data_IF_704666192674
#
_entry.id   IF_704666192674
#
_cell.length_a   1.000
_cell.length_b   1.000
_cell.length_c   1.000
_cell.angle_alpha   90.00
_cell.angle_beta   90.00
_cell.angle_gamma   90.00
#
_symmetry.space_group_name_H-M   'P 1'
#
loop_
_entity.id
_entity.type
_entity.pdbx_description
1 polymer ?
#
# COMPACT_ATOMS: atom_id res chain seq x y z
N UNK A 1 -3.35 -32.05 -6.44
CA UNK A 1 -4.29 -32.63 -7.12
C UNK A 1 -4.27 -32.36 -8.71
N UNK A 2 -3.41 -31.18 -9.00
CA UNK A 2 -3.15 -30.82 -10.03
C UNK A 2 -2.54 -32.17 -10.96
N UNK A 3 -1.64 -32.45 -10.70
CA UNK A 3 -0.66 -34.32 -11.14
C UNK A 3 -1.69 -34.89 -11.15
N UNK A 4 -2.69 -35.10 -9.76
CA UNK A 4 -3.69 -36.07 -9.98
C UNK A 4 -4.42 -36.19 -11.24
N UNK A 5 -4.91 -35.08 -11.83
CA UNK A 5 -5.76 -34.48 -13.20
C UNK A 5 -5.27 -34.70 -13.97
N UNK A 6 -3.77 -34.40 -14.38
CA UNK A 6 -2.99 -34.41 -15.36
C UNK A 6 -3.66 -32.66 -15.85
N UNK A 7 -3.48 -31.95 -14.80
CA UNK A 7 -3.74 -30.70 -15.63
C UNK A 7 -2.88 -29.79 -15.04
N UNK A 8 -1.94 -28.66 -16.46
CA UNK A 8 -1.09 -28.01 -16.57
C UNK A 8 -1.55 -26.88 -15.73
N UNK A 9 -1.16 -25.74 -14.69
CA UNK A 9 -1.65 -24.68 -13.93
C UNK A 9 -0.51 -24.02 -13.44
N UNK A 10 -0.17 -22.71 -13.81
CA UNK A 10 -0.01 -21.72 -13.16
C UNK A 10 -0.39 -21.45 -11.89
N UNK A 11 0.44 -21.74 -10.89
CA UNK A 11 0.26 -21.25 -9.32
C UNK A 11 0.86 -20.16 -8.69
N UNK A 12 0.33 -19.12 -8.62
CA UNK A 12 1.13 -17.68 -7.95
C UNK A 12 0.18 -17.57 -6.56
N UNK A 13 1.32 -16.78 -5.86
CA UNK A 13 0.78 -15.99 -4.62
C UNK A 13 0.58 -14.31 -4.79
N UNK A 14 -0.44 -14.14 -4.77
CA UNK A 14 -1.10 -12.42 -4.23
C UNK A 14 -0.63 -12.48 -3.14
N UNK A 15 -1.00 -10.64 -3.11
CA UNK A 15 -1.57 -10.19 -1.15
C UNK A 15 -3.16 -10.40 -1.48
N UNK A 16 -3.08 -9.64 -0.27
CA UNK A 16 -4.15 -9.80 0.74
C UNK A 16 -5.14 -8.88 -0.23
N UNK A 17 -6.42 -9.40 -0.86
CA UNK A 17 -7.06 -8.35 -1.14
C UNK A 17 -8.27 -7.51 -0.02
N UNK A 18 -7.90 -7.85 1.31
CA UNK A 18 -8.26 -6.63 2.36
C UNK A 18 -9.61 -7.24 3.37
N UNK A 19 -10.37 -8.60 2.34
CA UNK A 19 -11.09 -9.26 3.12
C UNK A 19 -10.70 -10.31 3.93
N UNK A 20 -10.41 -10.15 4.99
CA UNK A 20 -9.71 -10.75 6.01
C UNK A 20 -10.86 -11.97 6.66
N UNK A 21 -11.92 -11.46 6.42
CA UNK A 21 -12.95 -12.45 7.33
C UNK A 21 -13.27 -13.95 6.88
N UNK A 22 -12.59 -13.70 5.49
CA UNK A 22 -13.50 -14.72 4.58
C UNK A 22 -12.23 -15.16 3.80
N UNK A 23 -11.04 -14.98 4.27
CA UNK A 23 -10.15 -16.09 3.93
C UNK A 23 -9.64 -17.59 4.96
N UNK A 24 -8.58 -18.26 4.15
CA UNK A 24 -8.66 -18.55 2.35
C UNK A 24 -9.14 -18.54 1.56
N UNK A 25 -8.68 -17.73 0.62
CA UNK A 25 -9.24 -17.01 -0.85
C UNK A 25 -8.08 -17.66 -1.87
N UNK A 26 -8.66 -18.42 -2.66
CA UNK A 26 -8.53 -19.02 -3.33
C UNK A 26 -9.55 -18.03 -5.29
N UNK A 27 -7.85 -17.42 -5.71
CA UNK A 27 -8.53 -17.11 -7.30
C UNK A 27 -8.65 -18.51 -8.54
N UNK A 28 -9.28 -18.33 -9.62
CA UNK A 28 -9.10 -19.05 -10.18
C UNK A 28 -9.56 -18.46 -11.75
N UNK A 29 -8.42 -18.31 -12.66
CA UNK A 29 -8.90 -18.17 -13.95
C UNK A 29 -8.63 -18.89 -15.34
N UNK A 30 -9.60 -19.54 -15.57
CA UNK A 30 -9.97 -20.26 -17.30
C UNK A 30 -9.06 -19.11 -18.52
N UNK A 31 -8.91 -19.73 -19.16
CA UNK A 31 -7.88 -18.84 -20.71
C UNK A 31 -9.45 -18.58 -21.16
N UNK A 32 -9.35 -17.20 -21.58
CA UNK A 32 -10.72 -16.41 -22.03
C UNK A 32 -12.10 -16.27 -21.32
N UNK A 33 -11.42 -16.45 -19.69
CA UNK A 33 -12.96 -16.66 -18.92
C UNK A 33 -12.74 -15.29 -18.10
N UNK A 34 -13.07 -14.81 -17.41
CA UNK A 34 -13.00 -13.98 -16.11
C UNK A 34 -12.54 -14.76 -14.96
N UNK A 35 -12.21 -14.60 -14.05
CA UNK A 35 -11.13 -14.76 -12.80
C UNK A 35 -12.30 -14.80 -11.63
N UNK A 36 -12.57 -15.77 -11.03
CA UNK A 36 -13.69 -16.11 -9.80
C UNK A 36 -12.82 -16.39 -8.58
N UNK A 37 -12.75 -15.75 -7.48
CA UNK A 37 -12.47 -16.06 -6.34
C UNK A 37 -13.27 -16.78 -5.18
N UNK A 38 -12.68 -17.72 -4.54
CA UNK A 38 -13.66 -18.31 -3.89
C UNK A 38 -13.22 -18.47 -2.27
N UNK A 39 -14.22 -18.24 -1.30
CA UNK A 39 -13.65 -17.80 -0.03
C UNK A 39 -13.41 -18.75 0.62
N UNK A 40 -12.64 -18.86 2.35
CA UNK A 40 -13.01 -19.75 3.27
C UNK A 40 -12.19 -21.15 2.83
N UNK A 41 -11.55 -21.15 1.63
CA UNK A 41 -11.00 -22.54 1.29
C UNK A 41 -9.82 -23.41 2.11
N UNK A 42 -10.48 -24.75 2.10
CA UNK A 42 -9.32 -25.20 2.74
C UNK A 42 -9.18 -26.70 2.39
N UNK A 43 -7.80 -27.06 2.60
CA UNK A 43 -7.63 -28.20 2.32
C UNK A 43 -8.40 -29.81 1.27
N UNK A 44 -9.21 -29.77 2.94
CA UNK A 44 -10.20 -30.21 2.17
C UNK A 44 -11.35 -30.75 1.27
N UNK A 45 -11.23 -28.86 0.72
CA UNK A 45 -12.68 -28.00 -0.26
C UNK A 45 -11.30 -28.23 -1.90
N UNK A 46 -10.29 -28.58 -2.01
CA UNK A 46 -9.31 -28.23 -2.62
C UNK A 46 -9.26 -29.53 -3.89
N UNK A 47 -9.77 -31.05 -3.72
CA UNK A 47 -10.35 -31.97 -4.93
C UNK A 47 -11.18 -31.65 -5.46
N UNK A 48 -12.20 -31.13 -4.85
CA UNK A 48 -13.57 -30.90 -5.67
C UNK A 48 -13.59 -29.35 -6.19
N UNK A 49 -12.62 -28.43 -5.64
CA UNK A 49 -12.90 -27.30 -6.37
C UNK A 49 -11.91 -27.33 -7.83
N UNK A 50 -11.10 -27.99 -7.79
CA UNK A 50 -9.74 -28.03 -8.95
C UNK A 50 -10.99 -29.25 -9.71
N UNK A 51 -11.19 -29.92 -9.60
CA UNK A 51 -12.21 -31.11 -10.52
C UNK A 51 -13.40 -30.12 -11.10
N UNK A 52 -13.92 -29.15 -10.55
CA UNK A 52 -15.12 -28.52 -10.94
C UNK A 52 -14.62 -27.64 -11.96
N UNK A 53 -13.52 -26.53 -11.33
CA UNK A 53 -13.14 -25.41 -11.96
C UNK A 53 -12.53 -25.99 -13.16
N UNK A 54 -11.29 -26.70 -13.26
CA UNK A 54 -10.03 -26.74 -13.75
C UNK A 54 -10.20 -28.25 -15.02
N UNK A 55 -11.14 -29.26 -14.32
CA UNK A 55 -11.67 -30.89 -15.07
C UNK A 55 -12.82 -30.24 -15.88
N UNK A 56 -13.74 -30.15 -15.31
CA UNK A 56 -15.31 -29.89 -15.99
C UNK A 56 -15.47 -28.46 -16.14
N UNK A 57 -14.92 -27.61 -15.94
CA UNK A 57 -14.77 -26.04 -16.63
C UNK A 57 -16.25 -25.61 -16.09
N UNK A 58 -16.50 -25.90 -14.93
CA UNK A 58 -17.79 -25.58 -14.13
C UNK A 58 -17.51 -24.56 -13.45
N UNK A 59 -18.79 -23.42 -12.26
CA UNK A 59 -18.31 -22.96 -11.12
C UNK A 59 -18.59 -23.82 -9.85
N UNK A 60 -17.74 -24.17 -9.06
CA UNK A 60 -18.02 -24.32 -8.08
C UNK A 60 -18.46 -22.81 -7.09
N UNK A 61 -19.77 -23.89 -6.68
CA UNK A 61 -20.90 -22.75 -6.71
C UNK A 61 -21.22 -22.52 -5.19
N UNK A 62 -20.45 -22.88 -4.02
CA UNK A 62 -20.49 -23.53 -2.90
C UNK A 62 -19.59 -22.40 -1.69
N UNK A 63 -18.88 -21.94 -2.64
CA UNK A 63 -17.89 -21.27 -1.85
C UNK A 63 -17.64 -20.29 -2.73
N UNK A 64 -18.15 -19.42 -3.89
CA UNK A 64 -17.73 -18.10 -4.52
C UNK A 64 -18.10 -17.35 -3.84
N UNK A 65 -17.10 -16.20 -3.85
CA UNK A 65 -17.06 -14.94 -2.86
C UNK A 65 -17.38 -14.14 -4.13
N UNK A 66 -17.00 -14.21 -5.66
CA UNK A 66 -17.21 -13.23 -6.58
C UNK A 66 -16.44 -13.33 -7.82
N UNK A 67 -16.47 -12.26 -8.92
CA UNK A 67 -16.09 -12.68 -10.19
C UNK A 67 -15.25 -11.20 -10.47
N UNK A 68 -13.97 -11.06 -11.07
CA UNK A 68 -13.76 -10.36 -11.11
C UNK A 68 -13.83 -9.63 -12.36
N UNK A 69 -14.66 -10.21 -12.96
CA UNK A 69 -15.42 -9.39 -14.61
C UNK A 69 -17.20 -9.52 -14.37
N UNK A 70 -17.17 -9.61 -15.61
CA UNK A 70 -18.60 -9.78 -16.21
C UNK A 70 -19.10 -11.49 -16.25
N UNK A 71 -18.52 -12.33 -15.48
CA UNK A 71 -19.12 -13.84 -15.90
C UNK A 71 -20.62 -13.91 -15.00
N UNK A 72 -21.33 -14.81 -16.10
CA UNK A 72 -23.03 -14.89 -16.45
C UNK A 72 -23.02 -15.62 -15.15
N UNK A 73 -23.74 -15.48 -14.56
CA UNK A 73 -24.31 -16.05 -12.79
C UNK A 73 -23.73 -16.00 -11.69
N UNK A 74 -22.63 -15.25 -11.90
CA UNK A 74 -21.85 -14.76 -10.90
C UNK A 74 -21.42 -13.38 -10.64
N UNK A 75 -22.16 -12.76 -9.32
CA UNK A 75 -21.77 -11.19 -8.55
C UNK A 75 -20.44 -11.28 -9.15
N UNK A 76 -20.48 -9.50 -9.21
CA UNK A 76 -18.98 -9.27 -9.72
C UNK A 76 -18.94 -8.72 -7.82
N UNK A 77 -17.14 -8.96 -7.97
CA UNK A 77 -16.90 -8.43 -6.37
C UNK A 77 -17.04 -7.22 -6.44
N UNK A 78 -17.23 -6.25 -7.11
CA UNK A 78 -17.55 -4.91 -6.67
C UNK A 78 -19.21 -5.05 -6.12
N UNK A 79 -20.27 -5.64 -6.63
CA UNK A 79 -21.06 -5.39 -5.65
C UNK A 79 -21.48 -6.67 -4.48
N UNK A 80 -20.25 -7.33 -3.93
CA UNK A 80 -19.56 -7.72 -2.43
C UNK A 80 -20.22 -6.70 -1.93
N UNK A 81 -21.04 -6.74 -0.32
CA UNK A 81 -21.15 -5.83 0.60
C UNK A 81 -19.77 -5.03 1.20
N UNK A 82 -19.08 -5.51 1.23
CA UNK A 82 -17.85 -5.79 1.72
C UNK A 82 -16.90 -4.17 0.57
N UNK A 83 -17.15 -5.20 -0.48
CA UNK A 83 -16.92 -3.95 -1.86
C UNK A 83 -17.18 -2.95 -2.18
N UNK A 84 -18.82 -3.30 -2.18
CA UNK A 84 -19.59 -1.96 -2.65
C UNK A 84 -19.52 -0.62 -2.29
N UNK A 85 -18.98 -0.05 -1.10
CA UNK A 85 -18.67 0.96 -0.62
C UNK A 85 -17.54 1.85 -0.38
N UNK A 86 -16.24 0.76 -0.96
CA UNK A 86 -15.42 1.17 -1.24
C UNK A 86 -14.52 1.60 -2.41
N UNK A 87 -13.73 3.00 -2.15
CA UNK A 87 -13.13 3.16 -3.25
C UNK A 87 -11.77 2.94 -3.04
N UNK A 88 -11.18 2.16 -3.94
CA UNK A 88 -9.67 1.49 -4.14
C UNK A 88 -8.55 2.45 -4.91
N UNK A 89 -7.75 2.96 -4.12
CA UNK A 89 -6.81 4.10 -5.03
C UNK A 89 -5.57 3.20 -4.49
N UNK A 90 -5.26 3.11 -3.18
CA UNK A 90 -4.31 2.58 -2.46
C UNK A 90 -4.10 1.17 -2.63
N UNK A 91 -5.30 0.60 -2.56
CA UNK A 91 -4.93 -1.33 -2.55
C UNK A 91 -5.80 -1.88 -3.54
N UNK A 92 -5.84 -0.96 -4.98
CA UNK A 92 -6.08 -1.44 -6.17
C UNK A 92 -5.51 -2.53 -6.50
N UNK A 93 -4.41 -2.69 -6.51
CA UNK A 93 -3.34 -4.40 -6.90
C UNK A 93 -3.19 -4.86 -5.86
N UNK A 94 -3.64 -4.80 -4.46
CA UNK A 94 -3.47 -5.50 -3.78
C UNK A 94 -4.78 -7.28 -4.06
N UNK A 95 -4.20 -8.27 -3.96
CA UNK A 95 -4.90 -9.46 -4.54
C UNK A 95 -4.49 -9.81 -6.46
N UNK A 96 -4.66 -8.58 -6.66
CA UNK A 96 -4.64 -8.38 -8.24
C UNK A 96 -3.21 -9.03 -8.90
N UNK A 97 -2.47 -8.39 -8.62
CA UNK A 97 -0.59 -8.39 -9.42
C UNK A 97 -0.29 -9.27 -7.90
N UNK A 98 1.34 -9.88 -8.85
CA UNK A 98 1.93 -10.70 -7.93
C UNK A 98 3.33 -9.89 -7.47
N UNK A 99 2.90 -9.79 -6.09
CA UNK A 99 4.05 -8.88 -5.15
C UNK A 99 5.53 -9.39 -5.89
N UNK A 100 5.70 -10.46 -6.01
CA UNK A 100 7.18 -10.58 -6.35
C UNK A 100 7.67 -10.58 -7.75
N UNK A 101 6.64 -10.32 -8.69
CA UNK A 101 7.16 -10.12 -10.16
C UNK A 101 6.69 -8.64 -10.56
N UNK A 102 7.84 -8.21 -10.80
CA UNK A 102 8.05 -6.94 -11.39
C UNK A 102 7.44 -6.57 -12.90
N UNK A 103 7.37 -8.02 -13.42
CA UNK A 103 6.85 -7.77 -14.76
C UNK A 103 5.37 -7.74 -15.07
N UNK A 104 5.01 -8.47 -13.75
CA UNK A 104 3.71 -8.38 -13.38
C UNK A 104 3.12 -6.89 -13.04
N UNK A 105 3.88 -5.94 -12.11
CA UNK A 105 3.93 -4.37 -11.88
C UNK A 105 3.41 -3.92 -13.14
N UNK A 106 4.53 -3.93 -14.27
CA UNK A 106 4.84 -3.21 -15.10
C UNK A 106 3.56 -3.62 -16.26
N UNK A 107 3.19 -5.02 -16.49
CA UNK A 107 1.98 -4.96 -17.47
C UNK A 107 0.86 -4.58 -16.83
N UNK A 108 0.58 -4.25 -15.45
CA UNK A 108 -0.56 -3.68 -14.80
C UNK A 108 -0.51 -1.97 -15.00
N UNK A 109 0.74 -1.58 -15.61
CA UNK A 109 0.61 0.20 -15.24
C UNK A 109 2.14 0.62 -14.69
N UNK A 110 2.66 -0.28 -13.69
CA UNK A 110 3.30 0.24 -13.10
C UNK A 110 4.56 0.98 -13.56
N UNK A 111 5.20 2.04 -12.59
CA UNK A 111 6.49 2.59 -13.15
C UNK A 111 5.88 4.07 -13.95
N UNK A 112 4.98 3.66 -14.74
CA UNK A 112 4.68 4.39 -15.86
C UNK A 112 4.38 6.04 -15.26
N UNK A 113 4.14 6.20 -13.71
CA UNK A 113 4.29 7.78 -13.43
C UNK A 113 5.73 7.90 -13.24
N UNK A 114 6.79 7.12 -12.67
CA UNK A 114 7.92 7.67 -12.00
C UNK A 114 8.43 7.67 -13.80
N UNK A 115 8.23 7.15 -14.75
CA UNK A 115 8.58 7.47 -15.80
C UNK A 115 8.31 8.98 -16.81
N UNK A 116 7.05 8.94 -16.34
CA UNK A 116 6.38 10.30 -17.08
C UNK A 116 7.13 11.60 -16.05
N UNK A 117 7.52 11.22 -14.81
CA UNK A 117 8.21 12.21 -13.82
C UNK A 117 9.37 12.66 -13.94
N UNK A 118 10.07 11.48 -14.53
CA UNK A 118 11.42 11.32 -14.92
C UNK A 118 11.68 11.90 -16.30
N UNK A 119 10.86 11.93 -17.48
CA UNK A 119 11.11 12.36 -18.73
C UNK A 119 10.22 14.01 -18.78
N UNK A 120 9.13 14.02 -17.72
CA UNK A 120 8.41 15.21 -18.28
C UNK A 120 8.09 15.86 -17.52
N UNK A 121 8.68 15.67 -16.31
CA UNK A 121 8.36 16.87 -14.66
C UNK A 121 10.24 17.43 -14.50
N UNK A 122 9.68 18.53 -14.04
CA UNK A 122 10.71 19.20 -13.09
C UNK A 122 10.11 18.86 -11.77
N UNK A 123 11.55 18.67 -10.81
CA UNK A 123 11.00 18.36 -9.12
C UNK A 123 9.89 19.73 -8.73
N UNK A 124 10.01 20.81 -9.18
CA UNK A 124 9.05 21.80 -8.65
C UNK A 124 7.61 21.31 -9.15
N UNK A 125 7.21 20.99 -10.28
CA UNK A 125 5.83 20.57 -10.47
C UNK A 125 5.74 19.39 -9.90
N UNK A 126 6.50 18.13 -9.80
CA UNK A 126 5.75 17.50 -8.89
C UNK A 126 5.69 17.38 -7.88
N UNK A 127 6.34 18.59 -6.84
CA UNK A 127 5.93 18.91 -5.84
C UNK A 127 4.87 19.94 -5.77
N UNK A 128 4.13 20.30 -7.30
CA UNK A 128 3.20 21.64 -7.03
C UNK A 128 1.87 20.37 -7.35
N UNK A 129 2.15 19.49 -8.17
CA UNK A 129 1.54 18.46 -8.28
C UNK A 129 0.64 17.84 -6.94
N UNK A 130 1.67 17.70 -6.36
CA UNK A 130 1.33 16.79 -4.88
C UNK A 130 0.57 17.73 -3.90
N UNK A 131 0.57 19.13 -4.31
CA UNK A 131 0.03 20.26 -3.48
C UNK A 131 -1.17 20.75 -3.99
N UNK A 132 -1.67 20.51 -5.61
CA UNK A 132 -2.35 21.09 -5.95
C UNK A 132 -3.61 19.42 -5.54
N UNK A 133 -2.87 18.57 -5.45
CA UNK A 133 -3.75 17.37 -5.19
C UNK A 133 -4.14 17.40 -3.93
N UNK A 134 -3.82 18.06 -2.85
CA UNK A 134 -3.88 18.29 -1.45
C UNK A 134 -3.52 16.82 -0.69
N UNK A 135 -2.76 15.71 -1.09
CA UNK A 135 -2.46 14.89 -0.39
C UNK A 135 -1.90 14.84 1.40
N UNK A 136 -2.25 14.62 2.05
CA UNK A 136 -1.50 14.70 3.19
C UNK A 136 -1.54 13.89 3.90
N UNK A 137 -0.35 13.46 4.98
CA UNK A 137 0.15 12.29 5.44
C UNK A 137 -0.61 11.42 6.22
N UNK A 138 -1.12 10.39 6.28
CA UNK A 138 -1.37 9.00 6.21
C UNK A 138 -1.33 8.20 7.31
N UNK A 139 -0.14 8.43 7.92
CA UNK A 139 0.36 8.25 9.68
C UNK A 139 0.30 8.58 10.49
N UNK A 140 -1.05 9.43 10.18
CA UNK A 140 -1.36 10.07 11.72
C UNK A 140 -1.39 11.59 11.87
N UNK A 141 -0.64 12.28 11.27
CA UNK A 141 -0.61 13.38 11.78
C UNK A 141 -0.37 14.22 10.60
N UNK A 142 -1.33 13.86 9.20
CA UNK A 142 -1.91 14.86 8.50
C UNK A 142 -1.42 15.61 8.02
N UNK A 143 0.36 15.84 8.05
CA UNK A 143 0.63 17.02 7.33
C UNK A 143 0.94 17.30 5.88
N UNK A 144 0.41 18.22 5.31
CA UNK A 144 0.74 18.28 3.21
C UNK A 144 1.74 17.75 3.15
N UNK A 145 1.90 16.62 2.54
CA UNK A 145 2.88 15.80 1.76
C UNK A 145 3.83 16.80 1.25
N UNK A 146 2.89 17.23 -0.27
CA UNK A 146 4.13 18.70 -0.99
C UNK A 146 4.51 19.58 -0.42
N UNK A 147 4.07 19.91 1.19
CA UNK A 147 4.55 21.33 1.95
C UNK A 147 5.85 20.61 2.32
N UNK A 148 6.15 19.17 2.91
CA UNK A 148 7.33 18.96 3.55
C UNK A 148 8.01 18.78 2.36
N UNK A 149 7.87 18.25 0.99
CA UNK A 149 8.51 17.98 -0.14
C UNK A 149 9.45 19.50 -0.35
N UNK A 150 8.64 20.52 -0.62
CA UNK A 150 8.74 21.60 -1.06
C UNK A 150 10.13 22.58 0.38
N UNK A 151 9.91 22.07 1.42
CA UNK A 151 11.10 22.73 2.53
C UNK A 151 12.50 21.71 1.73
N UNK A 152 12.02 20.72 2.07
CA UNK A 152 13.41 20.06 1.81
C UNK A 152 14.44 20.05 0.48
N UNK A 153 13.10 20.38 -0.59
CA UNK A 153 13.89 21.01 -2.11
C UNK A 153 14.68 22.15 -2.22
N UNK A 154 14.14 23.36 -1.31
CA UNK A 154 14.49 24.64 -0.90
C UNK A 154 15.88 24.50 0.15
N UNK A 155 16.46 23.17 0.39
CA UNK A 155 17.43 23.42 1.65
C UNK A 155 18.99 23.22 0.25
N UNK A 156 19.73 24.26 0.51
CA UNK A 156 20.82 23.93 -0.50
C UNK A 156 22.05 22.66 0.40
N UNK A 157 21.83 21.77 -0.04
CA UNK A 157 22.31 20.37 0.47
C UNK A 157 23.11 19.60 -0.31
N UNK A 158 24.30 18.80 -0.54
CA UNK A 158 24.62 17.63 -1.27
C UNK A 158 23.82 16.64 -1.02
N UNK A 159 23.66 16.70 0.17
CA UNK A 159 23.05 14.98 0.35
C UNK A 159 21.70 15.33 1.02
N UNK A 160 20.52 14.64 0.21
CA UNK A 160 19.42 14.86 0.85
C UNK A 160 18.62 13.35 1.24
N UNK A 161 18.23 13.02 2.30
CA UNK A 161 17.53 11.48 2.55
C UNK A 161 16.24 11.90 2.44
N UNK A 162 15.13 10.80 2.22
CA UNK A 162 14.20 10.53 1.82
C UNK A 162 13.98 8.99 3.05
N UNK A 163 12.86 9.00 3.70
CA UNK A 163 12.20 7.72 4.35
C UNK A 163 11.20 7.62 4.42
N UNK A 164 10.73 6.24 4.34
CA UNK A 164 9.43 5.07 4.11
C UNK A 164 9.48 4.75 5.78
N UNK A 165 8.84 5.41 6.21
CA UNK A 165 8.27 5.47 7.65
C UNK A 165 7.11 3.62 7.96
N UNK A 166 7.82 2.90 7.96
CA UNK A 166 7.03 1.44 8.00
C UNK A 166 7.00 0.81 9.62
N UNK A 167 7.01 1.73 10.10
CA UNK A 167 6.48 1.46 11.96
C UNK A 167 5.42 1.48 12.25
N UNK A 168 4.68 0.36 11.74
CA UNK A 168 3.17 0.10 12.07
C UNK A 168 3.18 -0.24 13.10
N UNK A 169 3.37 0.44 14.05
CA UNK A 169 2.84 -0.15 15.84
C UNK A 169 1.76 -0.39 16.63
N UNK A 170 0.62 0.04 16.00
CA UNK A 170 -0.35 0.09 16.84
C UNK A 170 -1.06 -1.31 16.73
N UNK A 171 -1.43 -1.94 18.13
CA UNK A 171 -2.43 -2.90 17.83
C UNK A 171 -3.23 -2.94 17.40
N UNK A 172 -3.76 -4.00 15.97
CA UNK A 172 -4.72 -4.29 15.34
C UNK A 172 -4.64 -3.23 14.08
N UNK A 173 -3.87 -2.34 14.00
CA UNK A 173 -3.14 -1.97 12.89
C UNK A 173 -2.11 -2.65 11.48
N UNK A 174 -2.50 -3.30 10.53
CA UNK A 174 -1.83 -3.91 9.35
C UNK A 174 -2.29 -2.75 7.85
N UNK A 175 -2.58 -1.75 7.77
CA UNK A 175 -2.88 -1.34 6.43
C UNK A 175 -1.74 -1.21 5.76
N UNK A 176 -0.14 -0.67 6.61
CA UNK A 176 0.65 -0.81 5.65
C UNK A 176 1.77 -2.41 5.87
N UNK A 177 1.34 -2.69 6.78
CA UNK A 177 2.13 -4.20 6.20
C UNK A 177 1.45 -4.93 5.27
N UNK A 178 0.39 -4.79 5.37
CA UNK A 178 -0.42 -5.86 3.69
C UNK A 178 -0.42 -4.84 2.62
N UNK A 179 -0.34 -3.84 2.30
CA UNK A 179 0.59 -3.03 1.08
C UNK A 179 1.61 -3.22 0.54
N UNK A 180 2.73 -2.94 2.04
CA UNK A 180 4.41 -3.81 1.70
C UNK A 180 4.19 -5.27 1.14
N UNK A 181 3.16 -6.11 1.89
CA UNK A 181 3.40 -7.22 1.39
C UNK A 181 2.43 -7.68 -0.11
N UNK A 182 1.59 -7.06 -0.61
CA UNK A 182 0.74 -7.00 -1.40
C UNK A 182 0.94 -6.34 -2.34
N UNK A 183 1.39 -5.04 -2.33
CA UNK A 183 2.25 -4.34 -3.42
C UNK A 183 3.50 -3.13 -3.68
N UNK A 184 4.80 -3.94 -2.78
CA UNK A 184 5.71 -3.09 -2.58
C UNK A 184 6.40 -2.69 -3.70
N UNK A 185 6.31 -2.53 -5.10
CA UNK A 185 6.60 -2.12 -6.20
C UNK A 185 5.69 -0.58 -6.18
N UNK A 186 4.75 -0.34 -5.92
CA UNK A 186 3.66 0.93 -6.00
C UNK A 186 4.46 1.74 -4.44
N UNK A 187 5.16 1.43 -3.42
CA UNK A 187 5.88 2.12 -2.46
C UNK A 187 6.96 2.53 -3.00
N UNK A 188 7.88 1.85 -3.64
CA UNK A 188 8.86 1.73 -4.33
C UNK A 188 8.73 3.12 -5.19
N UNK A 189 8.02 2.96 -6.22
CA UNK A 189 7.45 4.10 -7.53
C UNK A 189 7.40 5.51 -6.69
N UNK A 190 6.59 5.48 -5.54
CA UNK A 190 5.97 6.19 -4.99
C UNK A 190 7.33 7.51 -4.40
N UNK A 191 7.82 6.41 -3.37
CA UNK A 191 9.44 6.83 -3.18
C UNK A 191 10.51 7.25 -3.94
N UNK A 192 10.22 6.16 -5.12
CA UNK A 192 11.37 7.44 -6.36
C UNK A 192 10.99 8.79 -7.00
N UNK A 193 9.30 8.73 -7.06
CA UNK A 193 8.98 9.85 -7.17
C UNK A 193 9.39 10.84 -6.41
N UNK A 194 9.04 10.85 -5.00
CA UNK A 194 9.18 11.64 -3.72
C UNK A 194 11.52 11.80 -3.70
N UNK A 195 11.76 10.99 -4.34
CA UNK A 195 12.99 10.94 -3.90
C UNK A 195 13.66 11.96 -4.79
N UNK A 196 13.20 11.92 -6.27
CA UNK A 196 12.92 12.75 -7.52
C UNK A 196 12.94 14.26 -6.63
N UNK A 197 11.35 14.44 -6.60
CA UNK A 197 11.45 15.67 -6.50
C UNK A 197 11.83 16.69 -5.58
N UNK A 198 12.71 15.82 -4.34
CA UNK A 198 13.03 16.28 -3.23
C UNK A 198 14.45 16.67 -3.60
N UNK A 199 15.69 15.87 -4.51
CA UNK A 199 16.47 15.82 -4.98
C UNK A 199 17.61 14.69 -3.86
N UNK A 200 16.77 13.94 -3.31
CA UNK A 200 17.33 12.85 -2.55
C UNK A 200 18.32 11.33 -3.34
N UNK A 201 19.39 11.38 -3.34
CA UNK A 201 19.77 9.89 -3.96
C UNK A 201 20.23 8.79 -3.35
N UNK A 202 19.73 8.86 -1.80
CA UNK A 202 19.95 7.88 -0.91
C UNK A 202 18.25 8.23 0.08
N UNK A 203 17.49 6.75 0.14
CA UNK A 203 16.08 6.58 1.14
C UNK A 203 16.49 4.98 1.93
N UNK A 204 15.43 5.34 2.49
CA UNK A 204 15.95 4.43 3.89
C UNK A 204 13.69 3.78 3.60
N UNK A 205 13.93 2.70 3.82
CA UNK A 205 12.40 1.81 4.56
C UNK A 205 13.16 1.57 6.08
N UNK A 206 12.07 2.24 6.78
CA UNK A 206 12.12 1.81 8.28
C UNK A 206 11.22 1.14 8.56
N UNK A 207 11.45 -0.72 8.68
CA UNK A 207 10.08 -1.93 8.65
C UNK A 207 10.83 -2.55 10.04
N UNK A 208 9.49 -2.30 10.62
CA UNK A 208 9.34 -3.41 11.62
C UNK A 208 9.97 -4.90 11.99
N UNK A 209 10.58 -5.19 12.39
CA UNK A 209 11.78 -6.66 12.49
C UNK A 209 10.25 -7.89 12.58
N UNK A 210 9.57 -7.19 12.81
CA UNK A 210 7.94 -8.29 13.04
C UNK A 210 7.24 -8.56 11.74
N UNK A 211 7.59 -8.18 10.36
CA UNK A 211 7.02 -8.13 9.54
C UNK A 211 8.26 -8.80 8.43
N UNK A 212 8.46 -9.85 8.91
CA UNK A 212 9.51 -10.70 8.15
C UNK A 212 9.08 -10.91 6.71
N UNK A 213 8.07 -11.49 6.13
CA UNK A 213 7.06 -11.10 4.66
C UNK A 213 7.42 -9.90 4.08
N UNK A 214 6.78 -8.67 4.58
CA UNK A 214 7.09 -7.63 4.35
C UNK A 214 9.12 -7.30 3.93
N UNK A 215 9.49 -7.59 4.46
CA UNK A 215 10.92 -7.33 4.20
C UNK A 215 11.35 -8.03 3.18
N UNK A 216 11.16 -9.48 3.22
CA UNK A 216 11.69 -10.33 2.40
C UNK A 216 10.84 -9.41 0.55
N UNK A 217 10.12 -9.20 0.85
CA UNK A 217 9.38 -8.50 -0.54
C UNK A 217 9.71 -7.51 -0.95
N UNK A 218 10.39 -6.87 -0.06
CA UNK A 218 10.62 -5.11 -0.05
C UNK A 218 12.34 -5.51 -0.85
N UNK A 219 12.85 -6.55 -0.33
CA UNK A 219 14.15 -6.93 -0.53
C UNK A 219 14.47 -7.42 -2.11
N UNK A 220 13.24 -8.29 -2.33
CA UNK A 220 13.13 -8.67 -3.72
C UNK A 220 12.85 -7.93 -4.68
N UNK A 221 12.12 -6.48 -4.49
CA UNK A 221 11.69 -5.76 -4.97
C UNK A 221 12.67 -4.46 -5.42
N UNK A 222 13.48 -4.52 -4.43
CA UNK A 222 14.68 -3.24 -4.46
C UNK A 222 15.53 -3.99 -5.44
N UNK A 223 15.87 -5.45 -5.38
CA UNK A 223 16.65 -5.92 -6.22
C UNK A 223 16.59 -5.99 -7.71
N UNK A 224 14.81 -6.29 -8.04
CA UNK A 224 14.62 -6.31 -9.40
C UNK A 224 14.55 -4.98 -9.79
N UNK A 225 14.30 -4.19 -8.74
CA UNK A 225 14.15 -2.36 -9.55
C UNK A 225 15.25 -1.93 -9.85
N UNK A 226 16.68 -2.77 -9.21
CA UNK A 226 17.84 -2.85 -9.80
C UNK A 226 18.73 -3.69 -10.38
N UNK A 227 17.91 -4.76 -10.88
CA UNK A 227 18.28 -5.65 -12.29
C UNK A 227 17.54 -4.70 -13.63
N UNK A 228 16.42 -3.97 -12.92
CA UNK A 228 16.00 -3.97 -14.34
C UNK A 228 16.21 -2.09 -14.72
N UNK A 229 17.25 -1.45 -14.07
CA UNK A 229 17.60 -0.02 -13.95
C UNK A 229 16.70 0.56 -13.54
N UNK A 230 15.60 0.49 -13.02
CA UNK A 230 14.40 1.37 -12.29
C UNK A 230 14.78 2.65 -11.09
N UNK A 231 16.23 1.80 -10.46
CA UNK A 231 17.06 2.00 -8.66
C UNK A 231 18.43 2.02 -9.37
N UNK A 232 18.95 2.42 -8.70
CA UNK A 232 20.58 2.55 -8.64
C UNK A 232 21.20 3.96 -9.26
N UNK A 233 22.61 3.41 -9.84
CA UNK A 233 22.88 4.99 -10.66
C UNK A 233 21.93 5.38 -11.99
N UNK A 234 22.26 6.35 -12.49
CA UNK A 234 21.39 7.15 -13.45
C UNK A 234 20.16 6.38 -14.23
N UNK A 235 19.15 6.34 -13.65
CA UNK A 235 18.17 5.95 -13.64
C UNK A 235 17.08 6.12 -14.92
N UNK A 236 17.33 4.89 -15.64
CA UNK A 236 16.62 5.26 -17.42
C UNK A 236 17.34 6.01 -18.28
N UNK A 237 18.59 6.65 -17.86
CA UNK A 237 19.33 7.74 -18.33
C UNK A 237 18.57 9.21 -18.24
N UNK A 238 18.15 9.28 -17.33
CA UNK A 238 17.60 10.72 -16.78
C UNK A 238 18.98 11.30 -15.98
N UNK A 239 20.08 10.87 -15.85
CA UNK A 239 21.00 11.71 -14.46
C UNK A 239 20.66 11.62 -13.06
N UNK A 240 19.28 10.75 -13.00
CA UNK A 240 18.63 11.11 -11.29
C UNK A 240 19.37 9.24 -11.27
N UNK A 241 19.83 9.28 -9.98
CA UNK A 241 19.89 8.35 -9.33
C UNK A 241 19.35 8.00 -7.85
N UNK A 242 19.03 6.85 -7.60
CA UNK A 242 18.41 6.56 -6.19
C UNK A 242 18.90 5.00 -5.60
N UNK A 243 19.38 5.25 -4.30
CA UNK A 243 19.40 4.07 -3.67
C UNK A 243 18.80 3.65 -2.40
N UNK A 244 17.83 2.66 -2.03
CA UNK A 244 17.09 2.15 -1.32
C UNK A 244 17.80 1.29 -0.62
N UNK A 245 17.51 1.73 0.63
CA UNK A 245 18.10 0.69 2.11
C UNK A 245 17.12 0.04 2.87
N UNK A 246 16.85 -1.04 3.35
CA UNK A 246 15.79 -1.62 4.58
C UNK A 246 16.84 -1.36 5.68
N UNK A 247 15.99 -0.52 6.59
CA UNK A 247 16.25 -0.50 8.29
C UNK A 247 15.56 -1.31 8.90
N UNK A 248 15.70 -2.38 9.66
CA UNK A 248 15.14 -3.08 11.07
C UNK A 248 14.91 -2.34 11.34
N UNK A 249 13.21 -2.37 12.12
CA UNK A 249 13.50 -1.42 13.49
C UNK A 249 13.37 -2.17 14.42
N UNK A 250 13.41 -2.61 15.74
CA UNK A 250 13.48 -3.13 17.61
C UNK A 250 12.21 -3.35 17.80
N UNK A 251 10.94 -2.93 17.23
CA UNK A 251 10.13 -2.90 17.52
C UNK A 251 9.91 -1.99 18.78
N UNK A 252 9.80 -0.89 19.22
CA UNK A 252 9.77 0.35 19.80
C UNK A 252 8.68 1.14 19.02
N UNK A 253 7.92 1.11 19.83
CA UNK A 253 6.59 1.94 19.11
C UNK A 253 6.88 3.24 18.99
N UNK A 254 7.56 3.84 20.07
CA UNK A 254 8.18 5.21 20.21
C UNK A 254 9.43 5.66 18.65
N UNK A 255 9.54 4.28 17.76
CA UNK A 255 10.39 4.57 16.70
C UNK A 255 9.37 5.06 15.58
N UNK A 256 7.82 5.25 15.45
CA UNK A 256 7.22 5.87 14.95
C UNK A 256 7.76 7.34 14.56
N UNK A 257 7.38 8.07 15.91
CA UNK A 257 8.28 9.04 15.58
C UNK A 257 8.94 9.51 14.98
N UNK A 258 8.91 10.91 14.34
CA UNK A 258 10.03 10.99 13.37
C UNK A 258 11.24 11.27 13.49
N UNK A 259 11.71 11.98 15.20
CA UNK A 259 12.94 12.31 15.46
C UNK A 259 13.55 11.00 15.83
N UNK A 260 12.97 9.92 16.30
CA UNK A 260 13.20 8.60 17.21
C UNK A 260 13.67 7.80 16.27
N UNK A 261 12.72 7.81 15.30
CA UNK A 261 13.60 6.93 13.48
C UNK A 261 14.49 7.37 13.40
N UNK A 262 14.70 8.46 13.06
CA UNK A 262 16.19 9.23 12.75
C UNK A 262 17.03 8.51 13.81
N UNK A 263 17.20 8.91 14.82
CA UNK A 263 18.01 8.63 15.88
C UNK A 263 18.26 6.65 15.66
N UNK A 264 16.84 5.90 15.68
CA UNK A 264 17.13 4.51 15.40
C UNK A 264 18.09 3.85 14.13
N UNK A 265 17.61 5.12 13.15
CA UNK A 265 18.74 4.82 11.86
C UNK A 265 20.05 5.12 12.11
N UNK A 266 20.27 5.93 13.02
CA UNK A 266 21.72 6.25 13.20
C UNK A 266 22.60 5.69 13.81
N UNK A 267 21.78 4.51 14.42
CA UNK A 267 22.19 3.66 15.17
C UNK A 267 22.26 4.37 16.95
N UNK A 268 21.27 5.10 16.83
CA UNK A 268 21.82 5.82 18.31
C UNK A 268 20.05 5.16 19.08
N UNK A 269 19.90 5.44 20.55
CA UNK A 269 18.65 4.84 20.97
C UNK A 269 17.18 5.85 20.63
N UNK A 270 16.25 5.41 20.27
CA UNK A 270 15.26 5.78 19.32
C UNK A 270 14.14 7.00 20.75
N UNK A 271 15.00 7.90 20.72
CA UNK A 271 14.37 9.04 21.61
C UNK A 271 13.66 10.41 20.94
N UNK A 272 12.76 10.39 21.27
CA UNK A 272 11.96 11.57 20.53
C UNK A 272 12.96 12.86 20.89
N UNK A 273 13.21 13.99 20.13
CA UNK A 273 13.66 15.33 20.16
C UNK A 273 13.11 16.41 19.71
N UNK A 274 12.83 17.55 20.66
CA UNK A 274 12.51 18.71 20.50
C UNK A 274 12.56 19.01 19.07
N UNK A 275 11.89 19.71 18.23
CA UNK A 275 11.95 20.76 17.11
C UNK A 275 12.11 22.02 17.23
N UNK A 276 12.24 23.45 16.86
CA UNK A 276 12.75 23.00 15.63
C UNK A 276 14.81 22.46 15.98
N UNK A 277 15.42 22.21 14.90
CA UNK A 277 15.26 21.90 13.49
C UNK A 277 14.17 21.02 13.38
N UNK A 278 13.57 21.03 12.19
CA UNK A 278 12.61 20.00 11.50
C UNK A 278 13.28 19.01 10.76
N UNK A 279 13.00 18.18 10.51
CA UNK A 279 13.64 17.01 9.80
C UNK A 279 14.39 17.42 8.32
N UNK A 280 13.02 18.36 7.57
CA UNK A 280 13.25 18.60 6.50
C UNK A 280 14.12 19.70 6.08
N UNK A 281 14.77 20.28 7.37
CA UNK A 281 15.76 21.36 7.66
C UNK A 281 17.59 20.35 7.82
N UNK A 282 17.14 19.78 8.98
CA UNK A 282 18.30 18.81 9.96
C UNK A 282 17.34 17.43 9.94
N UNK A 283 17.69 16.68 9.63
CA UNK A 283 16.71 15.37 9.71
C UNK A 283 18.29 14.14 9.91
N UNK A 284 17.76 13.38 9.19
CA UNK A 284 19.13 12.15 9.33
C UNK A 284 20.92 12.71 9.00
N UNK A 285 21.46 12.43 9.76
CA UNK A 285 22.97 12.54 9.58
C UNK A 285 23.54 14.34 9.59
N UNK A 286 22.52 15.07 10.33
CA UNK A 286 22.09 16.27 10.07
C UNK A 286 21.45 16.73 8.77
N UNK A 287 21.31 16.33 8.07
CA UNK A 287 20.94 16.65 6.45
C UNK A 287 19.75 16.45 6.55
N UNK A 288 18.95 17.18 5.48
CA UNK A 288 17.80 17.30 4.94
C UNK A 288 16.95 15.86 4.88
N UNK A 289 15.67 15.61 5.53
CA UNK A 289 15.38 14.67 5.41
C UNK A 289 13.77 14.75 5.42
N UNK A 290 12.96 14.16 4.39
CA UNK A 290 11.69 13.85 3.93
C UNK A 290 11.19 12.41 5.05
N UNK A 291 10.26 12.45 5.62
CA UNK A 291 9.80 11.33 6.32
C UNK A 291 8.26 11.16 5.83
N UNK A 292 7.97 9.93 5.12
CA UNK A 292 6.50 10.13 4.70
C UNK A 292 5.99 8.56 5.48
N UNK A 293 4.89 8.24 5.58
CA UNK A 293 4.53 6.75 5.98
C UNK A 293 4.01 6.01 4.74
N UNK A 294 3.93 5.00 4.59
CA UNK A 294 3.73 3.86 3.79
C UNK A 294 2.40 4.24 2.41
N UNK A 295 1.16 4.66 3.38
CA UNK A 295 -0.10 4.81 2.83
C UNK A 295 0.41 5.77 1.98
N UNK A 296 0.80 6.98 2.22
CA UNK A 296 1.34 8.13 1.97
C UNK A 296 1.83 8.37 0.57
N UNK A 297 3.13 7.27 0.30
CA UNK A 297 3.93 6.98 -0.62
C UNK A 297 2.98 5.96 -1.76
N UNK A 298 2.31 5.10 -1.21
CA UNK A 298 1.27 4.49 -2.25
C UNK A 298 0.07 5.07 -2.65
N UNK A 299 -0.48 6.66 -2.24
CA UNK A 299 -0.90 7.90 -3.33
C UNK A 299 0.12 7.72 -4.55
N UNK A 300 0.50 8.14 -4.26
CA UNK A 300 1.89 9.22 -5.08
C UNK A 300 2.10 8.97 -6.54
N UNK A 301 2.04 7.56 -6.73
CA UNK A 301 2.33 6.91 -8.37
C UNK A 301 0.53 7.09 -8.60
N UNK A 302 -0.43 6.96 -8.03
CA UNK A 302 -1.93 7.09 -9.01
C UNK A 302 -2.30 9.06 -8.65
N UNK A 303 -2.15 9.31 -8.31
CA UNK A 303 -2.10 10.78 -7.86
C UNK A 303 -1.33 11.36 -8.98
N UNK A 304 -0.03 11.29 -9.43
CA UNK A 304 0.74 11.41 -10.76
C UNK A 304 -0.07 11.09 -12.04
N UNK A 305 -0.46 9.80 -11.97
CA UNK A 305 -1.33 9.64 -13.24
C UNK A 305 -2.43 10.40 -13.76
N UNK A 306 -3.77 10.08 -12.44
CA UNK A 306 -4.75 10.50 -12.27
C UNK A 306 -5.04 12.42 -12.54
N UNK A 307 -3.42 12.84 -11.98
CA UNK A 307 -3.66 14.35 -11.97
C UNK A 307 -4.38 14.64 -11.01
N UNK A 308 -3.69 15.99 -10.08
CA UNK A 308 -4.11 16.19 -9.04
C UNK A 308 -5.57 16.89 -9.05
N UNK A 309 -6.12 17.44 -10.30
CA UNK A 309 -7.88 17.86 -10.17
C UNK A 309 -8.07 16.68 -9.54
N UNK A 310 -8.16 15.18 -10.36
CA UNK A 310 -9.15 14.13 -10.46
C UNK A 310 -8.97 13.43 -9.21
N UNK A 311 -7.51 13.34 -8.20
CA UNK A 311 -7.13 13.26 -7.45
C UNK A 311 -8.31 13.71 -6.11
N UNK A 312 -7.55 15.46 -6.32
CA UNK A 312 -8.63 16.24 -5.09
C UNK A 312 -9.99 16.09 -4.97
N UNK A 313 -10.74 15.72 -6.47
CA UNK A 313 -12.44 15.36 -6.24
C UNK A 313 -12.82 14.09 -5.74
N UNK A 314 -11.79 13.68 -5.00
CA UNK A 314 -11.93 12.39 -4.30
C UNK A 314 -11.85 12.96 -2.22
N UNK A 315 -13.02 12.76 -1.54
CA UNK A 315 -12.34 13.29 -0.23
C UNK A 315 -13.31 14.39 -0.03
N UNK A 316 -13.09 15.22 1.11
CA UNK A 316 -13.46 16.68 1.66
C UNK A 316 -12.75 17.77 0.90
N UNK A 317 -13.10 18.63 1.48
CA UNK A 317 -13.19 19.99 0.98
C UNK A 317 -11.74 20.29 1.29
N UNK A 318 -11.30 19.89 2.52
CA UNK A 318 -9.98 19.87 3.46
C UNK A 318 -9.29 18.56 3.22
N UNK A 319 -9.69 17.39 3.09
CA UNK A 319 -8.65 16.38 2.90
C UNK A 319 -9.15 15.46 1.93
N UNK A 320 -8.29 15.08 1.21
CA UNK A 320 -8.20 14.78 -0.30
C UNK A 320 -7.77 13.25 -0.18
N UNK A 321 -8.45 12.36 -1.25
CA UNK A 321 -8.37 11.15 -1.64
C UNK A 321 -8.78 9.90 -0.38
N UNK A 322 -8.61 8.87 -0.73
CA UNK A 322 -9.03 8.01 0.24
C UNK A 322 -7.67 7.83 1.83
N UNK A 323 -8.97 7.13 2.35
CA UNK A 323 -8.06 6.31 3.53
C UNK A 323 -8.75 5.00 3.61
N UNK A 324 -6.73 4.22 3.71
CA UNK A 324 -7.03 2.60 4.56
C UNK A 324 -6.93 2.35 6.14
N UNK A 325 -8.04 1.48 6.66
CA UNK A 325 -8.68 1.01 7.95
C UNK A 325 -8.70 -0.01 8.24
N UNK A 326 -7.89 -0.57 9.14
CA UNK A 326 -7.66 -2.01 9.46
C UNK A 326 -8.91 -1.92 10.40
N UNK A 327 -9.85 -2.93 9.92
CA UNK A 327 -11.14 -3.11 10.71
C UNK A 327 -11.24 -3.98 11.39
N UNK A 328 -10.88 -4.10 13.04
CA UNK A 328 -10.62 -4.82 13.44
C UNK A 328 -11.57 -4.78 14.76
N UNK A 329 -11.74 -5.96 15.55
CA UNK A 329 -12.25 -6.10 17.02
C UNK A 329 -13.58 -6.64 16.61
N UNK A 330 -14.98 -6.68 17.02
CA UNK A 330 -16.23 -6.61 17.43
C UNK A 330 -16.70 -6.39 16.09
N UNK A 331 -16.23 -6.95 15.25
CA UNK A 331 -17.46 -6.10 13.80
C UNK A 331 -17.50 -7.98 13.09
N UNK A 332 -18.16 -7.77 12.34
CA UNK A 332 -18.57 -9.31 11.61
C UNK A 332 -17.55 -9.57 10.30
N UNK A 333 -17.56 -8.08 9.22
CA UNK A 333 -16.46 -8.49 8.62
C UNK A 333 -15.10 -7.55 9.00
N UNK A 334 -14.18 -8.03 9.16
CA UNK A 334 -13.04 -7.70 9.73
C UNK A 334 -11.90 -8.10 7.97
N UNK A 335 -11.28 -6.81 8.45
CA UNK A 335 -10.18 -6.71 6.93
C UNK A 335 -9.44 -5.08 7.00
N UNK A 336 -9.18 -4.86 5.56
CA UNK A 336 -8.69 -3.60 5.28
C UNK A 336 -9.85 -2.83 4.21
N UNK A 337 -10.44 -1.74 4.40
CA UNK A 337 -11.06 -1.09 4.03
C UNK A 337 -10.64 0.29 3.41
N UNK A 338 -10.57 0.62 2.25
CA UNK A 338 -10.21 2.00 1.94
C UNK A 338 -11.77 2.65 1.23
N UNK A 339 -11.18 3.59 1.70
CA UNK A 339 -12.78 4.59 1.71
C UNK A 339 -12.15 5.95 1.29
N UNK A 340 -13.18 6.90 0.58
CA UNK A 340 -12.94 8.26 0.49
C UNK A 340 -13.14 9.14 1.93
N UNK A 341 -12.43 9.99 2.13
CA UNK A 341 -12.05 10.72 3.01
C UNK A 341 -13.54 11.56 3.46
N UNK A 342 -14.36 11.78 4.61
CA UNK A 342 -15.43 12.10 4.96
C UNK A 342 -16.68 10.68 4.92
N UNK A 343 -15.87 9.63 4.34
CA UNK A 343 -17.12 8.45 4.54
C UNK A 343 -17.45 8.42 6.45
N UNK A 344 -18.45 7.74 6.47
CA UNK A 344 -18.58 8.24 8.32
C UNK A 344 -18.37 6.30 8.66
N UNK A 345 -17.69 7.10 9.97
CA UNK A 345 -17.81 5.88 10.73
C UNK A 345 -18.85 4.66 11.03
N UNK A 346 -19.89 5.48 11.05
CA UNK A 346 -21.26 4.50 11.00
C UNK A 346 -21.38 3.53 9.34
N UNK A 347 -20.59 4.04 8.31
CA UNK A 347 -20.96 3.55 7.03
C UNK A 347 -20.02 1.93 7.50
N UNK A 348 -18.65 2.73 7.42
CA UNK A 348 -17.57 1.78 7.55
C UNK A 348 -18.17 0.82 8.87
N UNK A 349 -18.66 0.74 9.69
CA UNK A 349 -18.69 -0.51 10.63
C UNK A 349 -20.23 -1.00 10.09
N UNK A 350 -21.39 -0.42 9.80
CA UNK A 350 -22.28 -1.01 9.50
C UNK A 350 -22.51 -1.76 8.20
N UNK A 351 -21.98 -0.77 7.08
CA UNK A 351 -22.47 -1.05 5.66
C UNK A 351 -21.11 -1.86 5.07
N UNK A 352 -19.96 -1.82 5.80
CA UNK A 352 -18.95 -2.65 4.74
C UNK A 352 -18.89 -3.39 5.97
N UNK A 353 -18.16 -3.21 7.21
CA UNK A 353 -17.82 -4.12 8.28
C UNK A 353 -19.43 -4.84 8.42
N UNK A 354 -20.73 -4.83 7.92
CA UNK A 354 -21.38 -6.05 8.26
C UNK A 354 -22.11 -6.05 9.51
N UNK A 355 -22.03 -4.63 10.13
CA UNK A 355 -22.22 -4.57 11.63
C UNK A 355 -21.73 -5.38 13.05
N UNK A 356 -22.48 -5.10 14.03
CA UNK A 356 -21.52 -6.01 15.70
C UNK A 356 -22.23 -7.67 15.48
N UNK A 357 -21.49 -9.03 15.30
CA UNK A 357 -21.99 -9.64 14.97
C UNK A 357 -22.56 -10.54 16.59
N UNK A 358 -23.37 -11.10 16.05
CA UNK A 358 -24.58 -12.25 17.67
C UNK A 358 -25.77 -10.92 17.80
N UNK A 359 -25.89 -10.06 16.54
CA UNK A 359 -27.02 -9.07 17.15
C UNK A 359 -26.65 -8.22 18.55
N UNK A 360 -25.74 -8.70 18.67
CA UNK A 360 -25.47 -7.46 20.11
C UNK A 360 -25.38 -6.08 19.87
N UNK A 361 -25.67 -4.72 20.53
CA UNK A 361 -25.31 -3.61 20.57
C UNK A 361 -24.10 -3.08 20.65
N UNK A 362 -24.25 -2.03 19.16
CA UNK A 362 -22.83 -1.14 19.13
C UNK A 362 -22.88 -0.37 20.24
N UNK A 363 -21.56 -0.16 20.88
CA UNK A 363 -21.52 0.14 21.75
C UNK A 363 -20.33 1.56 21.77
N UNK A 364 -19.13 1.11 21.21
CA UNK A 364 -18.29 2.17 20.42
C UNK A 364 -17.39 1.74 19.89
N UNK A 365 -16.77 2.94 19.07
CA UNK A 365 -15.26 2.49 18.24
C UNK A 365 -14.51 3.42 18.68
N UNK A 366 -12.93 2.59 18.28
CA UNK A 366 -11.83 3.10 18.50
C UNK A 366 -10.71 4.18 17.55
N UNK A 367 -10.52 4.70 17.31
CA UNK A 367 -9.67 5.04 15.81
C UNK A 367 -8.53 5.68 16.58
N UNK A 368 -7.14 5.41 15.76
CA UNK A 368 -5.70 6.32 16.48
C UNK A 368 -5.55 5.23 16.99
N UNK A 369 -5.37 3.95 17.50
CA UNK A 369 -4.82 3.07 18.05
C UNK A 369 -4.95 3.59 19.51
N UNK A 370 -4.38 2.97 20.99
CA UNK A 370 -4.30 2.81 22.16
C UNK A 370 -4.49 4.56 22.80
N UNK A 371 -4.29 4.98 22.02
CA UNK A 371 -4.11 6.72 22.38
C UNK A 371 -5.46 7.75 21.96
N UNK A 372 -6.13 6.92 20.90
CA UNK A 372 -7.30 7.09 20.33
C UNK A 372 -8.39 7.76 20.99
#
# INVERSE_FOLDING_TARGET
>A
ELKKLNIEAIIEGTGCIGYCAVEPIVDIKLPGKDRISYQEITVKDVPRLIKTTLADKEVYKEKILGSHGKSNGVISLKQVPFFEHQQKIVLANCGVVNPESIDAYLANGGFKAFDKVLRLMKQEEVIKEVLDAGLRGRGGGGFPAGKKWELALKQNAEQKYLICNADEGDPGAFMDRSLLESDPYRVVEGMAIAAYAIGASVAYIYCRAEYPLAIARLQNTIAKCEEYGILGDNILNSGFSLHIKIKKGAGAFVCGEETALIGSIEGKRGMPKPRPPYPAIAGLFGKPTVINNVETFGNVPPLIMMGAQKFSSVGTATSKGTKVFALSGNVKNTGLVEVPMGTTLRDIVFKIGGGIPDKKQFKAVQIGGPSG
#
